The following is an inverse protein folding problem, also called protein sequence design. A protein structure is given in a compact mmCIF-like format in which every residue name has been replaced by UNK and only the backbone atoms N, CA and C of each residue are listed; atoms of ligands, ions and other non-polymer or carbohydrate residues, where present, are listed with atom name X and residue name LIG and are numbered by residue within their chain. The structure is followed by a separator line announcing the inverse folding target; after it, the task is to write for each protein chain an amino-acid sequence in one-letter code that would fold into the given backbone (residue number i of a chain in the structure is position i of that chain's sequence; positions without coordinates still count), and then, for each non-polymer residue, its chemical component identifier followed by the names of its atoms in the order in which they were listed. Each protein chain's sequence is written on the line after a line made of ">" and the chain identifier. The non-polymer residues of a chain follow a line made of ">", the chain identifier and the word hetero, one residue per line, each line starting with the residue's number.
data_IF_382686383373
#
_entry.id   IF_382686383373
#
_cell.length_a   1.000
_cell.length_b   1.000
_cell.length_c   1.000
_cell.angle_alpha   90.00
_cell.angle_beta   90.00
_cell.angle_gamma   90.00
#
_symmetry.space_group_name_H-M   'P 1'
#
loop_
_entity.id
_entity.type
_entity.pdbx_description
1 polymer ?
#
# COMPACT_ATOMS: atom_id res chain seq x y z
N UNK A 1 2.71 -21.56 -21.18
CA UNK A 1 1.67 -21.21 -20.03
C UNK A 1 1.82 -19.53 -19.69
N UNK A 2 1.68 -18.72 -20.49
CA UNK A 2 2.02 -17.01 -20.68
C UNK A 2 1.23 -16.37 -19.64
N UNK A 3 1.81 -16.31 -18.28
CA UNK A 3 0.88 -15.26 -17.24
C UNK A 3 0.44 -14.05 -17.61
N UNK A 4 -0.81 -13.91 -17.88
CA UNK A 4 -1.48 -12.54 -18.32
C UNK A 4 -0.65 -11.58 -16.78
N UNK A 5 -0.05 -10.45 -17.48
CA UNK A 5 -0.03 -9.08 -16.87
C UNK A 5 -1.42 -9.20 -15.55
N UNK A 6 -1.12 -9.36 -14.51
CA UNK A 6 -2.02 -9.49 -13.27
C UNK A 6 -1.61 -7.58 -12.40
N UNK A 7 -2.86 -7.31 -12.70
CA UNK A 7 -2.68 -5.85 -11.69
C UNK A 7 -2.96 -6.72 -9.70
N UNK A 8 -1.77 -6.55 -9.40
CA UNK A 8 -1.35 -7.30 -7.91
C UNK A 8 -1.22 -5.65 -7.20
N UNK A 9 -2.37 -6.28 -6.24
CA UNK A 9 -2.35 -4.95 -5.18
C UNK A 9 -1.81 -5.98 -4.39
N UNK A 10 -0.64 -5.28 -3.43
CA UNK A 10 -0.03 -6.35 -2.08
C UNK A 10 -0.08 -4.73 -1.26
N UNK A 11 -0.34 -5.70 -0.31
CA UNK A 11 -0.44 -5.01 1.30
C UNK A 11 0.47 -5.77 2.42
N UNK A 12 1.00 -4.49 3.14
CA UNK A 12 1.87 -5.46 4.44
C UNK A 12 2.10 -4.27 5.80
N UNK A 13 1.67 -4.39 6.55
CA UNK A 13 1.59 -4.13 8.21
C UNK A 13 3.13 -3.25 8.36
N UNK A 14 3.52 -2.97 9.28
CA UNK A 14 4.63 -2.03 9.76
C UNK A 14 5.70 -3.04 9.95
N UNK A 15 6.88 -3.03 9.57
CA UNK A 15 8.05 -4.37 9.34
C UNK A 15 7.86 -5.47 9.29
N UNK A 16 6.89 -5.47 8.45
CA UNK A 16 6.79 -6.67 7.57
C UNK A 16 7.26 -6.52 6.06
N UNK A 17 7.51 -7.34 4.92
CA UNK A 17 8.21 -6.97 3.70
C UNK A 17 7.30 -7.88 2.42
N UNK A 18 6.91 -6.82 1.67
CA UNK A 18 6.45 -7.35 0.02
C UNK A 18 7.67 -7.83 -0.40
N UNK A 19 7.07 -8.90 -1.12
CA UNK A 19 7.93 -9.17 -2.22
C UNK A 19 7.09 -9.17 -3.67
N UNK A 20 7.50 -8.69 -4.63
CA UNK A 20 6.87 -8.68 -6.03
C UNK A 20 7.94 -9.38 -6.99
N UNK A 21 7.20 -10.34 -7.33
CA UNK A 21 7.40 -10.90 -8.74
C UNK A 21 6.64 -10.84 -10.51
N UNK A 22 7.31 -10.70 -11.23
CA UNK A 22 6.98 -10.38 -12.46
C UNK A 22 7.28 -11.64 -13.30
N UNK A 23 6.54 -12.25 -14.44
CA UNK A 23 7.10 -13.18 -15.37
C UNK A 23 8.02 -13.05 -16.17
N UNK A 24 8.72 -14.35 -16.60
CA UNK A 24 10.06 -14.36 -17.68
C UNK A 24 9.97 -13.28 -18.49
N UNK A 25 10.79 -12.17 -18.97
CA UNK A 25 10.74 -11.04 -19.89
C UNK A 25 10.02 -9.78 -19.64
N UNK A 26 9.20 -9.92 -18.52
CA UNK A 26 8.27 -9.12 -18.44
C UNK A 26 8.91 -7.77 -17.14
N UNK A 27 8.36 -6.74 -16.78
CA UNK A 27 9.15 -5.83 -15.66
C UNK A 27 8.00 -5.62 -14.65
N UNK A 28 8.16 -5.10 -13.57
CA UNK A 28 7.51 -4.87 -12.63
C UNK A 28 7.17 -3.40 -13.27
N UNK A 29 5.71 -2.72 -13.03
CA UNK A 29 5.10 -1.22 -12.75
C UNK A 29 4.83 -0.86 -11.83
N UNK A 30 4.71 -0.24 -11.15
CA UNK A 30 3.87 0.40 -9.84
C UNK A 30 3.30 1.77 -10.43
N UNK A 31 2.21 1.53 -10.31
CA UNK A 31 0.63 2.26 -10.62
C UNK A 31 0.75 3.36 -9.47
N UNK A 32 0.02 2.70 -8.26
CA UNK A 32 0.30 3.14 -6.87
C UNK A 32 0.69 2.77 -5.75
N UNK A 33 1.14 3.84 -5.01
CA UNK A 33 1.93 3.38 -3.92
C UNK A 33 1.19 4.58 -2.74
N UNK A 34 1.05 3.09 -1.60
CA UNK A 34 0.46 4.71 -0.56
C UNK A 34 1.64 3.57 0.73
N UNK A 35 1.91 4.38 1.82
CA UNK A 35 1.87 4.03 3.09
C UNK A 35 1.93 5.03 3.85
N UNK A 36 1.28 4.55 5.50
CA UNK A 36 0.23 5.23 6.26
C UNK A 36 -1.08 4.00 6.81
N UNK A 37 -2.04 4.37 6.63
CA UNK A 37 -3.95 4.12 6.70
C UNK A 37 -4.37 4.71 6.10
N UNK A 38 -4.88 4.28 5.22
CA UNK A 38 -6.34 4.29 4.85
C UNK A 38 -7.72 3.58 5.58
N UNK A 39 -7.65 2.75 6.35
CA UNK A 39 -8.62 1.77 7.17
C UNK A 39 -8.15 1.66 8.67
N UNK A 40 -9.00 2.22 9.32
CA UNK A 40 -9.04 1.49 11.01
C UNK A 40 -7.43 0.63 10.96
N UNK A 41 -6.98 0.33 11.94
CA UNK A 41 -6.37 -0.53 12.52
C UNK A 41 -6.91 -1.73 13.10
N UNK A 42 -8.08 -1.94 13.44
CA UNK A 42 -9.57 -2.82 13.42
C UNK A 42 -9.49 -3.44 12.67
N UNK A 43 -9.37 -2.68 11.03
CA UNK A 43 -9.50 -3.72 9.73
C UNK A 43 -8.69 -3.95 9.12
N UNK A 44 -7.44 -2.81 9.35
CA UNK A 44 -5.91 -3.96 8.80
C UNK A 44 -4.61 -3.66 9.51
N UNK A 45 -3.91 -4.37 9.46
CA UNK A 45 -2.87 -3.98 10.71
C UNK A 45 -3.37 -3.95 12.05
N UNK A 46 -3.62 -4.73 13.29
CA UNK A 46 -4.30 -4.69 14.05
C UNK A 46 -3.39 -4.12 15.16
N UNK A 47 -3.22 -3.47 16.28
CA UNK A 47 -1.81 -3.13 16.61
C UNK A 47 -2.95 -3.68 18.21
N UNK A 48 -1.58 -4.20 18.51
CA UNK A 48 -1.56 -5.03 20.04
C UNK A 48 -1.50 -4.15 21.29
N UNK A 49 -1.05 -2.71 20.94
CA UNK A 49 -1.02 -2.18 22.14
C UNK A 49 -2.30 -1.21 22.87
N UNK A 50 -2.59 -1.55 23.91
CA UNK A 50 -3.95 -1.20 24.44
C UNK A 50 -4.01 -0.07 24.14
N UNK A 51 -5.45 0.68 23.68
CA UNK A 51 -6.51 1.66 24.04
C UNK A 51 -5.67 2.79 24.04
N UNK A 52 -4.76 3.52 23.02
CA UNK A 52 -4.58 4.79 22.60
C UNK A 52 -5.91 4.49 21.81
N UNK A 53 -7.00 5.11 21.62
CA UNK A 53 -7.82 5.49 20.57
C UNK A 53 -7.59 6.93 20.40
N UNK A 54 -6.01 6.96 19.97
CA UNK A 54 -5.89 8.03 18.97
C UNK A 54 -6.39 7.99 17.82
N UNK A 55 -7.63 8.69 17.55
CA UNK A 55 -8.46 9.26 16.11
C UNK A 55 -7.06 8.75 14.98
N UNK A 56 -7.53 7.79 14.46
CA UNK A 56 -6.27 7.10 13.38
C UNK A 56 -6.87 8.04 12.10
N UNK A 57 -5.75 8.50 11.67
CA UNK A 57 -5.78 9.23 10.36
C UNK A 57 -5.62 8.81 9.49
N UNK A 58 -6.93 8.44 8.89
CA UNK A 58 -7.00 7.56 7.28
C UNK A 58 -7.04 8.33 6.23
N UNK A 59 -7.22 10.29 6.42
CA UNK A 59 -7.45 10.75 4.95
C UNK A 59 -6.16 10.49 4.87
N UNK A 60 -5.94 10.37 2.99
CA UNK A 60 -4.99 10.64 2.27
C UNK A 60 -4.88 11.60 1.15
N UNK A 61 -4.47 12.90 1.57
CA UNK A 61 -4.44 14.14 1.19
C UNK A 61 -2.96 14.04 -0.15
N UNK A 62 -3.32 13.61 -1.39
CA UNK A 62 -1.62 13.62 -2.16
C UNK A 62 -1.87 15.06 -2.50
N UNK A 63 -1.05 15.31 -1.67
CA UNK A 63 -0.16 16.82 -2.19
C UNK A 63 0.01 16.93 -4.27
N UNK A 64 -1.10 17.00 -4.36
CA UNK A 64 -0.84 17.31 -6.31
C UNK A 64 0.85 18.09 -6.78
N UNK A 65 1.15 17.06 -6.77
CA UNK A 65 3.26 17.92 -7.29
C UNK A 65 2.40 18.91 -8.62
N UNK A 66 2.05 20.43 -8.60
CA UNK A 66 2.33 21.37 -9.82
C UNK A 66 2.97 21.03 -10.58
N UNK A 67 2.64 20.27 -11.99
CA UNK A 67 2.97 20.73 -13.04
C UNK A 67 3.18 21.75 -13.29
N UNK A 68 4.09 22.39 -13.03
CA UNK A 68 4.61 24.16 -13.75
C UNK A 68 5.01 23.52 -15.06
N UNK A 69 3.95 23.68 -16.05
CA UNK A 69 4.65 23.64 -17.32
C UNK A 69 5.03 25.20 -18.12
#
# INVERSE_FOLDING_TARGET
>A
MMESLKNNLVQACDGEKITLHCPRNTHILIENTFYGRLVPSTELCPSTAPNTFTLEDTSCDIAEAHTDI
#
